data_IF_592486864143
#
_entry.id   IF_592486864143
#
_cell.length_a   1.000
_cell.length_b   1.000
_cell.length_c   1.000
_cell.angle_alpha   90.00
_cell.angle_beta   90.00
_cell.angle_gamma   90.00
#
_symmetry.space_group_name_H-M   'P 1'
#
loop_
_entity.id
_entity.type
_entity.pdbx_description
1 polymer ?
#
# COMPACT_ATOMS: atom_id res chain seq x y z
N UNK A 1 6.71 19.75 -22.03
CA UNK A 1 7.46 19.58 -20.67
C UNK A 1 7.79 18.01 -19.85
N UNK A 2 6.93 16.66 -21.05
CA UNK A 2 7.53 15.71 -20.19
C UNK A 2 8.55 14.50 -20.67
N UNK A 3 8.66 15.42 -21.40
CA UNK A 3 9.81 14.44 -22.44
C UNK A 3 10.85 13.78 -21.88
N UNK A 4 11.60 14.83 -20.76
CA UNK A 4 12.95 14.51 -20.07
C UNK A 4 12.51 13.43 -19.21
N UNK A 5 11.22 13.16 -18.92
CA UNK A 5 10.90 11.52 -17.58
C UNK A 5 10.94 10.87 -18.89
N UNK A 6 10.19 10.91 -19.94
CA UNK A 6 10.64 9.22 -20.88
C UNK A 6 11.77 9.48 -21.55
N UNK A 7 12.76 10.45 -21.40
CA UNK A 7 13.98 10.18 -22.19
C UNK A 7 14.68 8.89 -21.43
N UNK A 8 15.50 7.94 -21.73
CA UNK A 8 16.25 7.31 -21.60
C UNK A 8 17.35 7.96 -20.44
N UNK A 9 18.19 7.78 -19.47
CA UNK A 9 19.54 8.23 -18.36
C UNK A 9 20.40 8.29 -19.51
N UNK A 10 20.76 7.53 -20.54
CA UNK A 10 22.22 7.55 -21.17
C UNK A 10 21.27 6.93 -22.18
N UNK A 11 21.44 8.23 -23.63
CA UNK A 11 21.00 7.88 -24.52
C UNK A 11 21.94 6.76 -25.34
N UNK A 12 22.96 6.84 -24.58
CA UNK A 12 24.08 5.63 -25.44
C UNK A 12 23.68 4.51 -25.08
N UNK A 13 23.07 3.95 -23.65
CA UNK A 13 22.90 2.58 -23.75
C UNK A 13 20.87 2.54 -23.65
N UNK A 14 20.38 3.51 -25.05
CA UNK A 14 18.86 3.52 -25.05
C UNK A 14 18.49 2.13 -25.46
N UNK A 15 18.42 1.33 -24.88
CA UNK A 15 17.97 -0.43 -25.45
C UNK A 15 16.36 0.10 -25.70
N UNK A 16 15.89 -0.69 -26.57
CA UNK A 16 14.76 -0.62 -27.11
C UNK A 16 13.39 -1.52 -26.13
N UNK A 17 13.26 -0.80 -25.15
CA UNK A 17 12.75 -1.46 -23.68
C UNK A 17 11.05 -0.96 -24.43
N UNK A 18 10.34 -2.37 -24.61
CA UNK A 18 9.29 -2.28 -24.69
C UNK A 18 8.23 -1.63 -24.31
N UNK A 19 7.45 -0.95 -24.35
CA UNK A 19 6.65 0.04 -23.77
C UNK A 19 5.95 -0.32 -22.37
N UNK A 20 5.14 -1.38 -22.51
CA UNK A 20 4.70 -1.99 -21.48
C UNK A 20 6.08 -2.68 -20.41
N UNK A 21 7.32 -2.68 -20.76
CA UNK A 21 8.05 -2.70 -19.86
C UNK A 21 8.30 -1.50 -19.01
N UNK A 22 8.08 -0.28 -20.04
CA UNK A 22 8.38 0.57 -19.09
C UNK A 22 7.61 0.98 -18.23
N UNK A 23 6.50 1.02 -18.60
CA UNK A 23 5.06 1.44 -17.95
C UNK A 23 5.02 0.23 -16.56
N UNK A 24 4.67 -0.85 -16.89
CA UNK A 24 5.49 -1.77 -15.48
C UNK A 24 6.33 -1.16 -14.38
N UNK A 25 7.58 -0.94 -14.61
CA UNK A 25 8.95 -0.50 -13.83
C UNK A 25 7.77 0.59 -13.48
N UNK A 26 7.77 1.41 -13.77
CA UNK A 26 7.42 3.21 -13.34
C UNK A 26 6.30 2.97 -12.33
N UNK A 27 5.04 2.51 -13.17
CA UNK A 27 3.98 1.50 -12.11
C UNK A 27 4.40 0.91 -10.87
N UNK A 28 5.18 0.39 -11.18
CA UNK A 28 5.42 -0.78 -9.79
C UNK A 28 6.38 0.26 -8.73
N UNK A 29 7.70 0.77 -9.40
CA UNK A 29 8.24 1.67 -8.34
C UNK A 29 7.32 3.30 -7.76
N UNK A 30 6.26 3.56 -8.49
CA UNK A 30 5.12 4.50 -7.54
C UNK A 30 4.60 3.60 -6.50
N UNK A 31 3.79 2.16 -6.64
CA UNK A 31 3.43 1.57 -5.83
C UNK A 31 4.15 1.28 -4.63
N UNK A 32 5.32 0.31 -4.96
CA UNK A 32 5.81 -0.12 -3.75
C UNK A 32 6.96 0.82 -3.45
N UNK A 33 7.57 1.88 -4.12
CA UNK A 33 8.77 2.58 -3.47
C UNK A 33 8.34 3.99 -3.09
N UNK A 34 7.06 4.37 -3.54
CA UNK A 34 6.32 5.72 -2.98
C UNK A 34 4.97 5.43 -2.51
N UNK A 35 3.51 4.70 -2.45
CA UNK A 35 2.66 4.51 -2.11
C UNK A 35 2.84 3.64 -0.79
N UNK A 36 3.56 2.07 -0.72
CA UNK A 36 3.53 1.48 0.17
C UNK A 36 4.25 1.82 1.81
N UNK A 37 5.60 2.70 1.22
CA UNK A 37 5.83 3.78 2.52
C UNK A 37 4.99 4.02 2.63
N UNK A 38 4.57 5.89 2.55
CA UNK A 38 4.02 6.66 2.88
C UNK A 38 2.71 5.94 3.64
N UNK A 39 2.34 4.72 2.96
CA UNK A 39 0.73 4.46 3.96
C UNK A 39 1.53 3.83 5.03
N UNK A 40 2.39 3.29 5.36
CA UNK A 40 3.03 2.61 6.44
C UNK A 40 3.91 3.58 7.53
N UNK A 41 4.35 4.62 7.18
CA UNK A 41 4.54 5.76 7.73
C UNK A 41 3.32 6.66 8.45
N UNK A 42 2.77 6.56 7.26
CA UNK A 42 1.18 7.41 8.09
C UNK A 42 0.58 6.55 8.85
N UNK A 43 0.38 5.16 9.13
CA UNK A 43 -0.05 4.17 9.95
C UNK A 43 1.05 4.29 11.25
N UNK A 44 2.46 4.81 10.96
CA UNK A 44 2.89 4.70 12.18
C UNK A 44 3.29 5.97 12.91
N UNK A 45 3.16 7.17 12.25
CA UNK A 45 3.65 8.27 12.84
C UNK A 45 2.91 9.20 13.09
N UNK A 46 1.37 9.42 12.02
CA UNK A 46 0.61 10.52 11.76
C UNK A 46 -1.36 9.79 12.77
N UNK A 47 -0.34 9.09 13.93
CA UNK A 47 -1.86 9.32 14.68
C UNK A 47 -2.34 9.81 15.59
N UNK A 48 -0.93 10.95 15.73
CA UNK A 48 -1.48 12.01 17.18
C UNK A 48 -0.71 13.02 15.84
N UNK A 49 -1.83 14.29 15.35
CA UNK A 49 -1.63 15.39 14.31
C UNK A 49 -1.39 16.52 15.35
N UNK A 50 -0.87 17.48 15.11
CA UNK A 50 -0.83 19.37 15.47
C UNK A 50 -1.61 19.50 15.99
N UNK A 51 -1.58 20.03 17.13
CA UNK A 51 -3.44 20.58 17.54
C UNK A 51 -3.91 19.70 18.13
N UNK A 52 -4.10 18.58 17.98
CA UNK A 52 -4.77 17.50 19.00
C UNK A 52 -4.86 17.77 20.21
N UNK A 53 -6.58 17.41 20.64
CA UNK A 53 -6.29 17.52 22.25
C UNK A 53 -5.96 16.18 22.73
N UNK A 54 -4.96 15.96 23.46
CA UNK A 54 -4.37 14.86 23.52
C UNK A 54 -4.35 15.10 25.30
N UNK A 55 -4.82 14.12 26.28
CA UNK A 55 -5.47 13.00 26.07
C UNK A 55 -6.97 12.75 25.55
N UNK A 56 -7.79 13.80 25.28
CA UNK A 56 -8.77 13.61 24.87
C UNK A 56 -9.26 13.04 23.77
N UNK A 57 -8.29 13.04 22.62
CA UNK A 57 -8.18 12.96 21.25
C UNK A 57 -7.01 11.82 21.00
N UNK A 58 -6.98 10.61 21.07
CA UNK A 58 -6.08 9.57 21.48
C UNK A 58 -5.51 9.14 19.97
N UNK A 59 -6.56 9.66 18.70
CA UNK A 59 -5.69 9.53 17.75
C UNK A 59 -6.74 10.41 16.17
N UNK A 60 -5.89 11.01 15.31
CA UNK A 60 -6.61 11.65 14.48
C UNK A 60 -7.06 10.63 12.95
N UNK A 61 -8.26 10.71 12.68
CA UNK A 61 -9.22 9.93 11.55
C UNK A 61 -7.78 9.80 9.96
N UNK A 62 -7.61 10.83 9.57
CA UNK A 62 -6.55 11.50 8.68
C UNK A 62 -5.70 10.13 8.70
N UNK A 63 -4.93 9.69 9.58
CA UNK A 63 -3.54 9.17 9.04
C UNK A 63 -4.43 7.37 8.41
N UNK A 64 -5.66 6.97 9.07
CA UNK A 64 -6.33 5.91 8.58
C UNK A 64 -6.67 5.75 7.22
N UNK A 65 -7.31 7.10 6.53
CA UNK A 65 -7.46 7.57 5.29
C UNK A 65 -6.70 7.46 4.56
N UNK A 66 -4.96 8.05 4.89
CA UNK A 66 -4.08 8.19 3.91
C UNK A 66 -3.64 6.90 4.00
N UNK A 67 -3.57 6.15 5.22
CA UNK A 67 -2.82 4.43 4.99
C UNK A 67 -3.82 3.53 4.24
N UNK A 68 -5.10 3.99 4.21
CA UNK A 68 -5.99 3.36 3.15
C UNK A 68 -5.82 3.53 1.69
N UNK A 69 -5.95 5.01 1.52
CA UNK A 69 -6.14 5.06 -0.10
C UNK A 69 -4.30 5.05 -0.55
N UNK A 70 -3.13 5.05 0.06
CA UNK A 70 -2.27 4.50 -0.49
C UNK A 70 -1.81 2.67 -0.38
N UNK A 71 -2.51 2.62 0.45
CA UNK A 71 -2.54 0.90 0.15
C UNK A 71 -3.69 0.74 -0.87
N UNK A 72 -4.58 0.59 -1.12
CA UNK A 72 -5.27 0.18 -1.99
C UNK A 72 -4.98 0.56 -3.23
N UNK A 73 -4.61 2.03 -3.41
CA UNK A 73 -3.85 2.54 -4.57
C UNK A 73 -2.75 1.81 -5.05
N UNK A 74 -1.72 0.72 -3.81
CA UNK A 74 -0.72 0.66 -4.59
C UNK A 74 -1.37 -0.76 -4.87
N UNK A 75 -1.66 -1.47 -4.47
CA UNK A 75 -2.76 -2.60 -4.76
C UNK A 75 -3.37 -2.59 -6.13
N UNK A 76 -4.22 -1.49 -6.75
CA UNK A 76 -4.24 -1.26 -7.69
C UNK A 76 -2.97 -1.45 -8.91
N UNK A 77 -2.39 -0.18 -8.24
CA UNK A 77 -1.44 -0.24 -9.08
C UNK A 77 -0.60 -1.49 -9.54
N UNK A 78 -0.58 -2.31 -8.85
CA UNK A 78 0.32 -3.22 -9.12
C UNK A 78 -0.67 -4.67 -9.35
N UNK A 79 -1.93 -4.22 -9.36
CA UNK A 79 -2.69 -5.00 -10.26
C UNK A 79 -2.48 -4.91 -12.19
N UNK A 80 -2.45 -3.63 -12.34
CA UNK A 80 -2.05 -2.76 -13.87
C UNK A 80 -0.74 -3.19 -14.01
N UNK A 81 -0.01 -2.85 -13.28
CA UNK A 81 1.49 -3.17 -13.25
C UNK A 81 1.64 -4.81 -14.10
N UNK A 82 1.02 -5.58 -13.46
CA UNK A 82 1.24 -7.32 -13.48
C UNK A 82 -0.06 -7.71 -14.92
N UNK A 83 -1.19 -6.89 -15.02
CA UNK A 83 -1.69 -6.96 -16.54
C UNK A 83 -0.42 -6.26 -17.72
N UNK A 84 -0.25 -4.83 -17.43
CA UNK A 84 1.04 -4.81 -18.29
C UNK A 84 1.66 -5.74 -18.90
N UNK A 85 2.46 -6.93 -18.11
CA UNK A 85 3.15 -8.07 -18.19
C UNK A 85 2.53 -8.87 -18.92
N UNK A 86 1.69 -9.23 -18.25
CA UNK A 86 0.90 -10.46 -18.34
C UNK A 86 0.30 -10.85 -19.93
N UNK A 87 -0.28 -9.17 -19.94
CA UNK A 87 -1.57 -9.21 -21.24
C UNK A 87 -0.07 -9.27 -22.48
N UNK A 88 1.29 -9.53 -22.44
CA UNK A 88 2.59 -9.77 -23.43
C UNK A 88 2.64 -11.37 -23.40
N UNK A 89 1.93 -11.60 -24.75
CA UNK A 89 2.03 -12.78 -25.22
C UNK A 89 3.10 -13.51 -25.34
N UNK A 90 4.33 -13.44 -24.78
CA UNK A 90 5.90 -13.75 -25.65
C UNK A 90 6.28 -14.63 -24.44
N UNK A 91 7.06 -15.47 -25.36
CA UNK A 91 7.51 -16.74 -24.81
C UNK A 91 7.95 -16.47 -23.39
N UNK A 92 7.37 -17.94 -22.26
CA UNK A 92 8.05 -17.76 -21.13
C UNK A 92 9.23 -17.90 -21.01
N UNK A 93 9.74 -16.84 -20.79
CA UNK A 93 11.22 -17.00 -20.55
C UNK A 93 11.72 -17.83 -19.44
N UNK A 94 12.75 -18.34 -19.16
CA UNK A 94 12.95 -19.00 -17.54
C UNK A 94 12.36 -17.66 -16.45
N UNK A 95 12.03 -18.80 -15.43
CA UNK A 95 11.27 -17.86 -14.51
C UNK A 95 12.51 -16.77 -13.92
N UNK A 96 12.63 -15.84 -14.10
CA UNK A 96 14.09 -15.20 -13.37
C UNK A 96 13.17 -15.04 -12.02
N UNK A 97 14.52 -14.43 -11.03
CA UNK A 97 14.93 -14.18 -9.73
C UNK A 97 13.76 -13.16 -10.00
N UNK A 98 13.20 -12.12 -10.72
CA UNK A 98 12.33 -10.95 -10.37
C UNK A 98 11.12 -11.73 -10.09
N UNK A 99 10.85 -12.46 -11.15
CA UNK A 99 9.57 -12.99 -11.63
C UNK A 99 9.04 -13.97 -9.99
N UNK A 100 9.81 -14.69 -9.64
CA UNK A 100 10.15 -15.49 -8.68
C UNK A 100 9.67 -14.60 -7.53
N UNK A 101 10.35 -13.69 -7.25
CA UNK A 101 10.39 -13.02 -5.66
C UNK A 101 8.76 -11.94 -6.39
N UNK A 102 8.61 -11.34 -7.24
CA UNK A 102 7.30 -10.58 -7.82
C UNK A 102 5.99 -11.93 -6.89
N UNK A 103 5.39 -12.93 -7.69
CA UNK A 103 5.25 -13.63 -7.30
C UNK A 103 5.18 -14.09 -5.81
N UNK A 104 6.29 -14.07 -5.40
CA UNK A 104 6.32 -14.02 -3.83
C UNK A 104 5.96 -12.77 -2.99
N UNK A 105 6.05 -11.78 -3.60
CA UNK A 105 5.51 -9.95 -3.21
C UNK A 105 4.16 -10.05 -3.42
N UNK A 106 3.39 -10.31 -4.12
CA UNK A 106 2.15 -10.63 -4.22
C UNK A 106 1.44 -11.65 -3.71
N UNK A 107 1.91 -12.67 -3.48
CA UNK A 107 1.29 -13.27 -3.04
C UNK A 107 1.15 -13.05 -1.07
N UNK A 108 2.20 -12.34 -0.31
CA UNK A 108 2.55 -12.00 0.90
C UNK A 108 1.32 -10.63 0.57
N UNK A 109 1.44 -9.54 -0.32
CA UNK A 109 0.29 -8.35 -0.20
C UNK A 109 -1.09 -9.09 -0.36
N UNK A 110 -1.31 -10.28 -0.87
CA UNK A 110 -2.84 -10.77 -0.70
C UNK A 110 -3.16 -11.15 0.25
N UNK A 111 -1.96 -11.96 1.05
CA UNK A 111 -2.54 -12.26 2.63
C UNK A 111 -2.42 -10.92 3.39
N UNK A 112 -2.15 -9.90 3.34
CA UNK A 112 -2.00 -8.82 4.17
C UNK A 112 -3.47 -8.11 4.02
N UNK A 113 -3.80 -8.51 2.54
CA UNK A 113 -5.41 -7.43 2.86
C UNK A 113 -6.35 -8.09 3.22
N UNK A 114 -5.95 -9.77 2.63
CA UNK A 114 -7.09 -10.63 3.49
C UNK A 114 -7.10 -10.95 5.17
N UNK A 115 -5.69 -10.90 5.66
CA UNK A 115 -5.14 -10.44 7.19
C UNK A 115 -5.88 -9.89 7.39
N UNK A 116 -6.58 -8.28 6.96
CA UNK A 116 -6.71 -7.14 7.30
C UNK A 116 -8.49 -7.13 6.97
N UNK A 117 -8.70 -7.44 6.45
CA UNK A 117 -9.87 -7.70 6.24
C UNK A 117 -10.88 -8.84 7.28
N UNK A 118 -9.93 -9.74 7.57
CA UNK A 118 -10.57 -10.88 8.62
C UNK A 118 -10.56 -10.20 9.97
N UNK A 119 -9.58 -9.39 10.27
CA UNK A 119 -9.29 -8.97 11.23
C UNK A 119 -10.29 -7.60 12.14
N UNK A 120 -11.31 -7.13 11.05
CA UNK A 120 -12.72 -6.13 11.11
C UNK A 120 -11.76 -5.01 11.00
N UNK A 121 -12.48 -3.88 11.79
CA UNK A 121 -12.21 -2.59 11.97
C UNK A 121 -10.97 -2.36 12.80
N UNK A 122 -10.19 -1.02 12.37
CA UNK A 122 -9.27 -0.79 13.65
C UNK A 122 -9.67 -0.76 15.33
N UNK A 123 -10.42 -0.86 15.19
CA UNK A 123 -11.43 -0.11 16.74
C UNK A 123 -11.62 1.24 16.33
N UNK A 124 -12.84 1.61 17.33
CA UNK A 124 -13.48 2.89 16.96
C UNK A 124 -12.29 3.85 17.85
N UNK A 125 -12.32 5.38 17.48
CA UNK A 125 -11.99 6.18 18.35
C UNK A 125 -12.45 6.36 19.71
N UNK A 126 -11.33 6.31 20.99
CA UNK A 126 -11.33 5.90 22.12
C UNK A 126 -12.44 7.06 22.56
N UNK A 127 -13.72 6.73 22.76
CA UNK A 127 -14.63 7.99 23.32
C UNK A 127 -14.05 7.14 25.04
N UNK A 128 -14.61 8.32 25.90
CA UNK A 128 -14.28 7.83 27.27
C UNK A 128 -15.48 7.07 27.51
N UNK A 129 -15.12 5.71 28.70
CA UNK A 129 -16.05 4.92 28.88
C UNK A 129 -17.19 5.48 29.23
N UNK A 130 -18.46 5.07 29.82
CA UNK A 130 -19.58 5.79 30.26
C UNK A 130 -19.06 6.03 31.87
N UNK A 131 -18.36 5.76 32.61
CA UNK A 131 -17.89 5.69 33.64
C UNK A 131 -17.20 7.04 33.53
N UNK A 132 -16.14 7.87 32.74
CA UNK A 132 -15.58 8.61 32.79
C UNK A 132 -14.19 8.26 32.47
N UNK A 133 -13.74 7.14 32.82
CA UNK A 133 -12.34 6.38 32.70
C UNK A 133 -11.94 5.87 31.27
N UNK A 134 -10.34 6.82 30.76
CA UNK A 134 -10.28 6.57 29.69
C UNK A 134 -9.40 4.75 29.46
N UNK A 135 -10.34 4.28 28.95
CA UNK A 135 -9.93 2.95 28.39
C UNK A 135 -9.48 3.08 26.75
N UNK A 136 -8.24 2.50 26.69
CA UNK A 136 -7.47 1.91 25.31
C UNK A 136 -8.30 1.75 24.40
N UNK A 137 -7.96 1.94 23.11
CA UNK A 137 -8.87 1.55 22.36
C UNK A 137 -9.64 0.38 22.30
N UNK A 138 -11.50 0.68 22.03
CA UNK A 138 -12.41 -0.49 22.12
C UNK A 138 -12.26 -1.06 20.83
N UNK A 139 -11.42 -2.35 21.09
CA UNK A 139 -11.10 -3.33 20.17
C UNK A 139 -12.84 -3.77 20.05
N UNK A 140 -13.17 -3.40 18.80
CA UNK A 140 -15.00 -4.29 18.18
C UNK A 140 -14.68 -5.60 18.67
N UNK A 141 -15.36 -6.40 19.61
CA UNK A 141 -14.68 -7.57 19.73
C UNK A 141 -16.09 -8.37 18.48
N UNK A 142 -15.99 -8.05 17.40
CA UNK A 142 -17.11 -8.65 16.77
C UNK A 142 -16.11 -10.20 15.81
N UNK A 143 -17.26 -11.08 15.43
CA UNK A 143 -16.26 -12.71 15.47
C UNK A 143 -15.38 -12.30 14.27
N UNK A 144 -15.21 -11.13 13.61
CA UNK A 144 -13.98 -11.34 12.64
C UNK A 144 -12.32 -10.93 13.35
N UNK A 145 -12.80 -10.70 14.66
CA UNK A 145 -11.24 -10.25 15.22
C UNK A 145 -11.47 -11.70 16.61
N UNK A 146 -12.34 -12.47 16.58
CA UNK A 146 -11.74 -13.60 17.25
C UNK A 146 -11.29 -14.95 16.44
N UNK A 147 -11.54 -15.18 15.37
CA UNK A 147 -11.10 -15.65 14.11
C UNK A 147 -9.79 -15.32 13.65
#
# INVERSE_FOLDING_TARGET
MLDWWLAPIDPSRAHEVASAVAWHARVMTLAWGILVPVGILSARFLKLWPGQRWPKELDHPGWWHLHRICQYGAGLLTLLGLALILGRSGKAGQMSVHIQMGWLVIGLAAGQFASAWLRGSKGGPTAPAQDGSWRGDHYDMTPRRVA
#
